data_IF_755618002530
#
_entry.id   IF_755618002530
#
_cell.length_a   1.000
_cell.length_b   1.000
_cell.length_c   1.000
_cell.angle_alpha   90.00
_cell.angle_beta   90.00
_cell.angle_gamma   90.00
#
_symmetry.space_group_name_H-M   'P 1'
#
loop_
_entity.id
_entity.type
_entity.pdbx_description
1 polymer ?
#
# COMPACT_ATOMS: atom_id res chain seq x y z
N UNK A 1 15.18 -12.18 -16.72
CA UNK A 1 16.59 -11.96 -16.70
C UNK A 1 17.25 -11.07 -16.68
N UNK A 2 16.44 -9.67 -17.25
CA UNK A 2 16.88 -8.16 -17.47
C UNK A 2 16.91 -8.08 -16.11
N UNK A 3 15.59 -8.09 -15.55
CA UNK A 3 15.25 -7.26 -14.52
C UNK A 3 15.88 -8.34 -13.26
N UNK A 4 16.81 -9.21 -13.19
CA UNK A 4 17.85 -9.79 -11.78
C UNK A 4 19.05 -8.92 -12.15
N UNK A 5 19.88 -9.25 -13.23
CA UNK A 5 21.01 -8.11 -13.57
C UNK A 5 20.74 -6.82 -13.02
N UNK A 6 19.94 -5.77 -13.60
CA UNK A 6 19.82 -4.46 -13.47
C UNK A 6 19.36 -4.96 -11.70
N UNK A 7 18.91 -5.10 -10.82
CA UNK A 7 19.09 -5.43 -9.34
C UNK A 7 20.07 -6.06 -8.77
N UNK A 8 20.72 -6.55 -9.54
CA UNK A 8 22.39 -7.11 -8.95
C UNK A 8 23.14 -5.71 -9.59
N UNK A 9 23.16 -4.81 -9.86
CA UNK A 9 24.04 -3.60 -9.95
C UNK A 9 23.74 -2.56 -9.65
N UNK A 10 22.35 -2.31 -8.48
CA UNK A 10 21.77 -1.54 -8.02
C UNK A 10 22.48 -2.08 -6.71
N UNK A 11 22.51 -3.22 -6.23
CA UNK A 11 23.61 -4.21 -5.00
C UNK A 11 24.70 -3.57 -5.11
N UNK A 12 25.53 -4.35 -6.54
CA UNK A 12 26.76 -3.51 -6.69
C UNK A 12 27.40 -2.30 -5.89
N UNK A 13 25.85 -1.16 -6.57
CA UNK A 13 26.13 0.26 -6.30
C UNK A 13 26.01 0.33 -4.63
N UNK A 14 25.78 -0.51 -3.59
CA UNK A 14 25.53 -0.20 -2.01
C UNK A 14 24.19 0.10 -1.91
N UNK A 15 23.59 0.16 -3.23
CA UNK A 15 21.81 0.24 -2.55
C UNK A 15 21.41 -1.05 -2.00
N UNK A 16 20.52 -0.74 -0.75
CA UNK A 16 19.99 -2.00 -0.53
C UNK A 16 18.63 -1.86 -1.24
N UNK A 17 17.96 -2.90 -1.23
CA UNK A 17 16.60 -3.85 -2.35
C UNK A 17 15.53 -4.24 -1.48
N UNK A 18 14.25 -3.61 -1.76
CA UNK A 18 13.41 -4.28 -0.64
C UNK A 18 12.27 -4.25 -1.80
N UNK A 19 11.36 -5.86 -1.92
CA UNK A 19 10.33 -6.42 -2.10
C UNK A 19 9.12 -6.13 -1.70
N UNK A 20 7.94 -4.91 -1.92
CA UNK A 20 6.86 -5.28 -1.36
C UNK A 20 6.10 -5.97 -1.99
N UNK A 21 5.59 -6.98 -1.14
CA UNK A 21 4.23 -8.31 -1.42
C UNK A 21 3.25 -7.26 -2.10
N UNK A 22 2.02 -8.51 -2.54
CA UNK A 22 1.27 -8.20 -2.54
C UNK A 22 0.15 -7.84 -1.90
N UNK A 23 -0.65 -6.76 -1.91
CA UNK A 23 -1.31 -6.23 -0.97
C UNK A 23 -2.73 -7.59 -0.73
N UNK A 24 -3.70 -7.40 0.36
CA UNK A 24 -4.65 -8.89 -0.03
C UNK A 24 -5.36 -8.87 -1.29
N UNK A 25 -5.67 -9.79 -2.34
CA UNK A 25 -6.73 -9.35 -3.42
C UNK A 25 -7.06 -10.86 -3.72
N UNK A 26 -8.79 -10.74 -3.85
CA UNK A 26 -9.37 -11.35 -4.32
C UNK A 26 -10.66 -10.52 -5.11
N UNK A 27 -11.31 -11.40 -6.01
CA UNK A 27 -12.73 -10.57 -6.20
C UNK A 27 -13.64 -10.49 -4.98
N UNK A 28 -13.88 -11.03 -4.00
CA UNK A 28 -15.07 -10.93 -2.80
C UNK A 28 -14.64 -9.36 -2.43
N UNK A 29 -12.98 -8.59 -2.40
CA UNK A 29 -12.40 -7.67 -1.87
C UNK A 29 -13.57 -6.19 -2.48
N UNK A 30 -13.84 -6.59 -4.24
CA UNK A 30 -14.53 -5.82 -4.50
C UNK A 30 -15.86 -4.95 -4.45
N UNK A 31 -16.11 -4.00 -3.97
CA UNK A 31 -17.52 -3.00 -4.02
C UNK A 31 -18.49 -3.32 -4.78
N UNK A 32 -18.24 -3.78 -6.27
CA UNK A 32 -19.13 -4.09 -6.77
C UNK A 32 -20.19 -5.17 -6.64
N UNK A 33 -19.33 -6.07 -6.31
CA UNK A 33 -20.06 -7.34 -5.25
C UNK A 33 -20.98 -6.97 -4.42
N UNK A 34 -20.46 -6.37 -3.47
CA UNK A 34 -21.28 -5.75 -2.51
C UNK A 34 -22.16 -4.61 -3.03
N UNK A 35 -22.24 -4.27 -3.73
CA UNK A 35 -23.09 -3.38 -4.42
C UNK A 35 -23.97 -4.24 -5.26
N UNK A 36 -23.96 -4.95 -5.90
CA UNK A 36 -24.76 -6.02 -6.35
C UNK A 36 -25.49 -6.93 -5.78
N UNK A 37 -25.06 -7.33 -4.59
CA UNK A 37 -25.97 -8.28 -3.58
C UNK A 37 -26.85 -7.34 -2.60
N UNK A 38 -26.41 -5.92 -2.92
CA UNK A 38 -28.01 -5.03 -1.92
C UNK A 38 -28.29 -4.61 -3.15
N UNK A 39 -28.50 -4.51 -4.31
CA UNK A 39 -29.29 -3.87 -5.63
C UNK A 39 -30.32 -5.24 -5.63
N UNK A 40 -29.91 -6.35 -5.52
CA UNK A 40 -30.54 -8.29 -5.73
C UNK A 40 -31.60 -8.14 -4.42
N UNK A 41 -31.23 -8.17 -3.06
CA UNK A 41 -31.63 -7.87 -2.24
C UNK A 41 -32.88 -7.13 -2.39
N UNK A 42 -33.06 -6.07 -2.64
CA UNK A 42 -33.76 -4.73 -2.74
C UNK A 42 -34.75 -5.03 -4.10
N UNK A 43 -34.29 -5.76 -4.71
CA UNK A 43 -35.18 -6.61 -6.29
C UNK A 43 -36.04 -7.53 -5.86
N UNK A 44 -35.49 -8.14 -4.35
CA UNK A 44 -36.03 -9.27 -3.86
C UNK A 44 -37.15 -8.91 -2.79
N UNK A 45 -37.47 -7.71 -2.50
CA UNK A 45 -38.17 -6.71 -1.05
C UNK A 45 -37.10 -7.17 0.14
N UNK A 46 -36.07 -7.02 0.30
CA UNK A 46 -35.26 -7.43 0.94
C UNK A 46 -34.78 -5.67 1.43
N UNK A 47 -34.76 -5.36 2.39
CA UNK A 47 -33.94 -4.27 3.38
C UNK A 47 -32.50 -4.87 3.83
N UNK A 48 -31.85 -4.99 2.58
CA UNK A 48 -30.22 -4.85 2.77
C UNK A 48 -29.37 -4.13 2.55
N UNK A 49 -28.53 -3.25 3.75
CA UNK A 49 -27.61 -2.72 3.52
C UNK A 49 -26.46 -3.28 3.81
N UNK A 50 -25.04 -2.63 3.69
CA UNK A 50 -23.27 -3.30 4.03
C UNK A 50 -23.36 -2.64 5.33
N UNK A 51 -23.84 -3.75 6.32
CA UNK A 51 -23.46 -3.04 7.66
C UNK A 51 -22.11 -3.79 7.95
N UNK A 52 -22.05 -3.51 9.63
CA UNK A 52 -20.72 -4.06 10.05
C UNK A 52 -19.30 -4.23 9.31
N UNK A 53 -18.51 -5.55 9.52
CA UNK A 53 -17.53 -5.31 9.72
C UNK A 53 -17.37 -6.55 8.65
N UNK A 54 -16.79 -6.52 7.36
CA UNK A 54 -16.41 -7.95 6.78
C UNK A 54 -15.29 -8.36 6.19
N UNK A 55 -15.02 -9.51 6.17
CA UNK A 55 -13.38 -10.05 6.24
C UNK A 55 -13.53 -10.92 5.16
N UNK A 56 -12.36 -11.79 4.32
CA UNK A 56 -11.94 -13.15 4.14
C UNK A 56 -11.58 -14.05 4.54
N UNK A 57 -11.45 -15.22 4.65
CA UNK A 57 -10.29 -15.89 5.31
C UNK A 57 -8.89 -15.65 4.87
N UNK A 58 -7.73 -15.26 5.97
CA UNK A 58 -6.35 -15.04 5.40
C UNK A 58 -5.86 -16.26 4.70
N UNK A 59 -6.16 -17.29 4.72
CA UNK A 59 -5.17 -18.87 4.23
C UNK A 59 -5.83 -18.97 2.76
N UNK A 60 -7.30 -17.88 2.49
CA UNK A 60 -7.42 -17.65 1.38
C UNK A 60 -6.28 -16.93 0.22
N UNK A 61 -6.13 -16.06 1.22
CA UNK A 61 -5.27 -14.59 0.51
C UNK A 61 -4.27 -15.36 -0.11
N UNK A 62 -3.08 -15.87 1.15
CA UNK A 62 -2.16 -16.69 1.00
C UNK A 62 -2.15 -17.72 -0.27
N UNK A 63 -3.07 -18.68 -0.48
CA UNK A 63 -2.95 -19.00 -1.09
C UNK A 63 -2.80 -18.74 -2.48
N UNK A 64 -4.03 -17.35 -2.59
CA UNK A 64 -4.04 -16.81 -4.02
C UNK A 64 -2.82 -16.34 -4.27
N UNK A 65 -1.70 -15.59 -2.92
CA UNK A 65 -0.25 -15.03 -3.37
C UNK A 65 0.74 -15.94 -3.29
N UNK A 66 0.41 -17.40 -2.89
CA UNK A 66 1.69 -18.33 -3.29
C UNK A 66 2.28 -18.69 -4.44
N UNK A 67 1.49 -18.31 -5.57
CA UNK A 67 2.87 -18.62 -6.73
C UNK A 67 3.76 -17.67 -6.91
N UNK A 68 3.57 -16.04 -6.80
CA UNK A 68 4.10 -14.84 -6.91
C UNK A 68 4.77 -14.83 -5.58
N UNK A 69 4.47 -14.80 -4.40
CA UNK A 69 5.53 -15.26 -3.31
C UNK A 69 6.39 -15.93 -3.63
N UNK A 70 6.28 -17.12 -4.14
CA UNK A 70 7.60 -18.17 -3.80
C UNK A 70 8.61 -17.73 -5.20
N UNK A 71 7.98 -16.96 -6.23
CA UNK A 71 8.89 -16.08 -6.91
C UNK A 71 9.90 -15.27 -6.44
N UNK A 72 9.25 -14.47 -5.98
CA UNK A 72 9.38 -13.68 -5.58
C UNK A 72 10.73 -13.49 -4.25
N UNK A 73 10.43 -14.88 -3.52
CA UNK A 73 11.04 -15.23 -2.13
C UNK A 73 12.65 -15.89 -3.11
N UNK A 74 12.24 -16.50 -4.21
CA UNK A 74 13.69 -16.40 -4.88
C UNK A 74 14.77 -15.73 -5.50
N UNK A 75 14.17 -14.70 -5.96
CA UNK A 75 14.89 -13.29 -6.58
C UNK A 75 15.28 -12.89 -5.17
N UNK A 76 14.35 -12.76 -4.08
CA UNK A 76 15.17 -12.11 -2.73
C UNK A 76 15.99 -12.22 -2.52
N UNK A 77 15.89 -13.99 -2.20
CA UNK A 77 17.12 -14.10 -1.78
C UNK A 77 18.68 -14.25 -2.63
N UNK A 78 18.46 -14.27 -4.16
CA UNK A 78 19.76 -14.51 -5.08
C UNK A 78 20.25 -13.13 -4.95
N UNK A 79 19.76 -11.89 -4.12
CA UNK A 79 20.17 -10.73 -4.33
C UNK A 79 20.33 -10.08 -2.98
N UNK A 80 19.84 -11.14 -2.12
CA UNK A 80 20.18 -10.43 -0.73
C UNK A 80 18.84 -9.46 -0.36
N UNK A 81 17.87 -8.98 -1.10
CA UNK A 81 16.58 -8.54 -0.93
C UNK A 81 15.83 -8.81 0.22
N UNK A 82 15.18 -7.83 0.91
CA UNK A 82 14.26 -7.79 2.04
C UNK A 82 12.76 -8.11 1.32
N UNK A 83 11.61 -8.95 1.73
CA UNK A 83 10.62 -9.00 1.55
C UNK A 83 9.70 -8.07 2.00
N UNK A 84 8.53 -7.40 2.50
CA UNK A 84 8.17 -6.32 3.09
C UNK A 84 6.55 -7.07 2.35
N UNK A 85 5.49 -7.70 3.96
CA UNK A 85 4.47 -8.49 3.74
C UNK A 85 3.21 -7.72 3.97
N UNK A 86 2.70 -6.65 2.82
CA UNK A 86 1.39 -5.91 3.46
C UNK A 86 0.30 -6.70 4.31
N UNK A 87 0.65 -8.24 4.06
CA UNK A 87 -0.71 -8.48 4.75
C UNK A 87 -0.48 -8.54 6.72
N UNK A 88 1.10 -8.59 7.28
CA UNK A 88 1.53 -8.23 8.05
C UNK A 88 0.65 -6.91 9.10
N UNK A 89 0.08 -5.94 8.26
CA UNK A 89 -0.73 -5.00 8.80
C UNK A 89 -1.77 -4.89 8.41
N UNK A 90 -2.17 -5.23 7.25
CA UNK A 90 -3.41 -4.97 6.72
C UNK A 90 -4.50 -6.52 6.80
N UNK A 91 -4.30 -7.91 7.83
CA UNK A 91 -4.81 -9.02 8.17
C UNK A 91 -4.64 -9.02 9.58
N UNK A 92 -5.26 -9.84 10.47
CA UNK A 92 -4.75 -10.53 11.40
C UNK A 92 -4.47 -11.71 10.90
N UNK A 93 -4.33 -12.40 12.17
CA UNK A 93 -3.79 -14.29 11.73
C UNK A 93 -4.72 -14.61 11.02
N UNK A 94 -5.92 -14.61 10.79
CA UNK A 94 -7.18 -16.09 10.22
C UNK A 94 -7.96 -14.83 9.57
N UNK A 95 -8.17 -13.76 9.39
CA UNK A 95 -8.83 -12.68 8.36
C UNK A 95 -8.42 -11.37 7.72
N UNK A 96 -8.29 -11.53 6.06
CA UNK A 96 -8.43 -9.88 5.78
C UNK A 96 -9.75 -9.10 5.63
N UNK A 97 -9.89 -8.00 6.65
CA UNK A 97 -10.87 -7.16 6.12
C UNK A 97 -10.73 -6.57 5.07
N UNK A 98 -12.29 -6.01 4.69
CA UNK A 98 -11.99 -5.76 3.35
C UNK A 98 -13.56 -4.64 2.95
N UNK A 99 -14.63 -4.97 4.40
CA UNK A 99 -15.44 -3.84 4.66
C UNK A 99 -14.92 -3.51 6.53
N UNK A 100 -14.93 -2.05 6.50
CA UNK A 100 -15.30 -1.88 8.16
C UNK A 100 -16.18 -0.69 8.55
N UNK A 101 -16.87 -0.68 9.84
CA UNK A 101 -18.15 -0.01 9.57
C UNK A 101 -19.02 0.00 8.40
N UNK A 102 -19.07 -0.52 8.20
CA UNK A 102 -19.79 -0.42 6.67
C UNK A 102 -19.19 -0.05 5.16
N UNK A 103 -18.04 0.32 5.62
CA UNK A 103 -17.33 1.30 4.46
C UNK A 103 -16.39 0.12 4.23
N UNK A 104 -15.90 0.03 2.60
CA UNK A 104 -15.39 -0.61 1.77
C UNK A 104 -13.96 -0.44 1.90
N UNK A 105 -12.92 -1.08 2.42
CA UNK A 105 -11.56 -0.82 2.35
C UNK A 105 -10.74 -0.89 0.56
N UNK A 106 -11.70 -1.40 -0.18
CA UNK A 106 -10.83 -1.28 -1.30
C UNK A 106 -12.15 -0.83 -2.92
N UNK A 107 -10.69 -0.25 -3.64
CA UNK A 107 -11.16 0.22 -4.88
C UNK A 107 -11.91 -0.88 -6.07
N UNK A 108 -11.02 -1.83 -5.38
CA UNK A 108 -11.63 -3.41 -6.57
C UNK A 108 -11.23 -4.47 -6.29
N UNK A 109 -11.14 -5.59 -6.89
CA UNK A 109 -10.76 -7.00 -6.46
C UNK A 109 -8.88 -6.44 -6.09
N UNK A 110 -8.30 -5.69 -6.05
CA UNK A 110 -6.88 -5.68 -6.25
C UNK A 110 -6.00 -4.41 -5.44
N UNK A 111 -7.12 -3.25 -5.55
CA UNK A 111 -6.42 -1.91 -4.85
C UNK A 111 -7.17 -1.36 -4.02
N UNK A 112 -6.26 -1.18 -2.35
CA UNK A 112 -6.93 -0.69 -1.43
C UNK A 112 -7.36 0.83 -1.31
N UNK A 113 -7.82 1.27 -1.24
CA UNK A 113 -8.65 2.91 -1.30
C UNK A 113 -7.33 3.97 -0.36
N UNK A 114 -7.01 5.00 -0.82
CA UNK A 114 -6.17 5.76 -0.93
C UNK A 114 -6.21 6.09 0.78
N UNK A 115 -7.52 6.68 1.03
CA UNK A 115 -7.70 6.96 2.81
C UNK A 115 -7.43 5.72 3.62
N UNK A 116 -7.48 4.35 3.14
CA UNK A 116 -6.37 3.29 4.39
C UNK A 116 -5.28 3.37 4.17
N UNK A 117 -4.93 3.45 3.17
CA UNK A 117 -3.30 3.55 2.69
C UNK A 117 -2.81 4.74 3.69
N UNK A 118 -2.97 5.77 3.54
CA UNK A 118 -2.95 6.51 4.56
C UNK A 118 -2.78 6.54 6.33
N UNK A 119 -3.52 5.37 5.96
CA UNK A 119 -3.92 5.13 7.91
C UNK A 119 -3.67 3.56 8.27
N UNK A 120 -3.57 2.87 7.48
CA UNK A 120 -2.86 1.73 7.66
C UNK A 120 -1.27 0.93 6.96
N UNK A 121 -0.99 1.56 6.25
CA UNK A 121 -0.11 1.04 5.19
C UNK A 121 0.89 1.29 6.10
N UNK A 122 1.33 0.50 7.51
CA UNK A 122 2.49 1.15 7.95
C UNK A 122 3.69 0.05 7.83
N UNK A 123 3.16 -0.86 7.15
CA UNK A 123 4.57 -1.57 6.51
C UNK A 123 5.80 -1.01 6.05
N UNK A 124 5.49 -0.14 5.23
CA UNK A 124 6.97 0.66 5.01
C UNK A 124 7.29 1.62 5.61
N UNK A 125 7.08 2.07 7.37
CA UNK A 125 7.25 2.54 8.24
C UNK A 125 8.64 2.42 8.91
N UNK A 126 8.76 0.95 8.90
CA UNK A 126 10.05 0.18 8.82
C UNK A 126 11.16 1.14 8.49
N UNK A 127 10.74 1.14 6.71
CA UNK A 127 11.96 1.63 5.92
C UNK A 127 11.81 3.01 6.12
N UNK A 128 11.21 3.82 6.16
CA UNK A 128 10.98 5.25 6.16
C UNK A 128 11.94 5.57 7.69
N UNK A 129 11.89 5.00 8.70
CA UNK A 129 12.67 5.22 10.00
C UNK A 129 14.28 5.05 9.71
N UNK A 130 14.42 3.76 8.96
CA UNK A 130 15.92 3.11 8.51
C UNK A 130 16.34 4.52 7.93
N UNK A 131 15.64 5.32 6.99
CA UNK A 131 16.26 6.35 5.89
C UNK A 131 16.32 7.35 6.16
N UNK A 132 15.88 7.62 7.53
CA UNK A 132 15.14 9.06 8.63
C UNK A 132 17.09 9.17 9.37
N UNK A 133 17.74 10.12 8.74
CA UNK A 133 19.19 10.38 9.43
C UNK A 133 18.20 10.71 11.35
N UNK A 134 19.23 10.45 12.24
CA UNK A 134 18.76 10.50 13.45
C UNK A 134 18.94 12.06 13.67
N UNK A 135 16.90 12.17 14.33
CA UNK A 135 16.84 13.70 14.41
C UNK A 135 18.14 14.10 15.44
N UNK A 136 18.74 14.90 15.25
CA UNK A 136 20.20 15.36 16.57
C UNK A 136 21.44 15.85 16.57
N UNK A 137 21.45 16.07 15.19
CA UNK A 137 22.55 17.25 14.57
C UNK A 137 22.44 18.45 13.99
N UNK A 138 21.70 19.49 14.79
CA UNK A 138 21.74 20.66 14.49
C UNK A 138 22.70 21.20 13.80
N UNK A 139 22.89 21.47 12.46
CA UNK A 139 23.89 21.80 11.74
C UNK A 139 23.76 23.73 12.03
N UNK A 140 25.22 23.54 13.14
CA UNK A 140 25.61 24.82 13.17
C UNK A 140 25.75 25.28 11.86
N UNK A 141 25.17 26.98 11.58
CA UNK A 141 25.95 27.79 10.77
C UNK A 141 25.40 27.30 9.12
N UNK A 142 24.41 27.68 8.82
CA UNK A 142 24.15 28.23 7.36
C UNK A 142 23.39 29.10 7.58
N UNK A 143 23.68 30.70 6.74
CA UNK A 143 23.40 31.40 6.89
C UNK A 143 22.54 31.39 5.92
N UNK A 144 20.50 31.64 5.89
CA UNK A 144 19.97 31.72 4.95
C UNK A 144 19.93 33.42 4.64
N UNK A 145 20.74 33.60 3.56
CA UNK A 145 20.08 34.65 2.73
C UNK A 145 18.51 34.50 2.49
N UNK A 146 18.23 35.40 2.88
CA UNK A 146 16.45 35.39 2.11
C UNK A 146 15.99 36.33 1.18
N UNK A 147 16.27 35.56 0.24
CA UNK A 147 15.85 36.08 -1.10
C UNK A 147 14.56 36.60 -1.27
N UNK A 148 14.48 37.71 -1.05
CA UNK A 148 13.14 38.79 -1.17
C UNK A 148 12.88 38.40 -2.69
N UNK A 149 11.22 37.32 -3.30
CA UNK A 149 10.96 37.19 -4.55
C UNK A 149 9.47 37.98 -4.12
N UNK A 150 9.72 39.57 -4.75
CA UNK A 150 8.07 40.54 -4.44
C UNK A 150 7.57 39.93 -6.01
N UNK A 151 6.76 39.37 -5.62
CA UNK A 151 5.34 39.30 -7.08
C UNK A 151 5.28 40.44 -7.60
N UNK A 152 5.59 40.36 -9.17
CA UNK A 152 5.20 41.64 -9.94
C UNK A 152 4.26 41.03 -10.70
N UNK A 153 2.64 41.72 -10.13
CA UNK A 153 1.67 41.76 -10.66
C UNK A 153 1.34 42.48 -12.46
N UNK A 154 0.96 41.67 -13.48
CA UNK A 154 1.12 42.75 -14.55
C UNK A 154 -0.42 43.52 -14.49
N UNK A 155 -0.15 44.59 -14.53
CA UNK A 155 -1.32 45.24 -14.72
C UNK A 155 -2.01 45.77 -15.84
N UNK A 156 -3.05 44.69 -16.05
CA UNK A 156 -4.08 45.04 -17.95
C UNK A 156 -4.45 46.15 -17.89
N UNK A 157 -4.15 46.54 -18.77
CA UNK A 157 -4.71 47.90 -19.53
C UNK A 157 -5.16 47.20 -21.08
N UNK A 158 -6.09 47.04 -21.73
CA UNK A 158 -7.11 47.77 -22.70
C UNK A 158 -8.24 47.20 -22.42
#
# INVERSE_FOLDING_TARGET
RALLADLLKLREMGKEIYFISMAPFSRELSPDLLARDVRLAHLAGQDKTIEGDHAINRNKVDFLKKPAGVLMQKMANSIGAMIIDPLATLCSDTKCPYVKDGVPLYVDAHHIRASVTRTSATYIDALVETLSPPVGTKAAGADTQETDWKATTPRGDG
#
